data_IF_744770104177
#
_entry.id   IF_744770104177
#
_cell.length_a   1.000
_cell.length_b   1.000
_cell.length_c   1.000
_cell.angle_alpha   90.00
_cell.angle_beta   90.00
_cell.angle_gamma   90.00
#
_symmetry.space_group_name_H-M   'P 1'
#
loop_
_entity.id
_entity.type
_entity.pdbx_description
1 polymer ?
#
# COMPACT_ATOMS: atom_id res chain seq x y z
N UNK A 1 10.21 6.52 -5.23
CA UNK A 1 10.05 5.03 -6.33
C UNK A 1 9.06 5.93 -7.10
N UNK A 2 9.03 5.42 -8.46
CA UNK A 2 7.95 6.55 -9.22
C UNK A 2 7.03 5.83 -9.37
N UNK A 3 5.70 7.03 -9.28
CA UNK A 3 4.29 6.04 -9.23
C UNK A 3 3.64 6.06 -10.52
N UNK A 4 3.61 4.90 -11.47
CA UNK A 4 2.79 4.62 -12.41
C UNK A 4 1.68 4.78 -12.29
N UNK A 5 0.88 4.93 -13.02
CA UNK A 5 -0.52 5.30 -12.63
C UNK A 5 -1.50 4.99 -14.31
N UNK A 6 -0.44 4.42 -15.11
CA UNK A 6 -1.02 4.17 -16.52
C UNK A 6 -1.97 2.82 -16.83
N UNK A 7 -2.84 3.22 -17.23
CA UNK A 7 -4.02 2.32 -17.17
C UNK A 7 -5.23 2.01 -15.90
N UNK A 8 -4.51 2.34 -14.50
CA UNK A 8 -5.23 2.01 -13.47
C UNK A 8 -6.43 2.13 -13.54
N UNK A 9 -7.14 0.87 -13.02
CA UNK A 9 -8.60 0.74 -12.47
C UNK A 9 -9.08 1.51 -11.11
N UNK A 10 -8.35 2.27 -10.09
CA UNK A 10 -8.59 3.15 -8.95
C UNK A 10 -9.19 4.38 -9.14
N UNK A 11 -9.78 4.21 -8.52
CA UNK A 11 -10.69 5.75 -8.75
C UNK A 11 -10.06 6.61 -7.71
N UNK A 12 -9.27 7.41 -8.42
CA UNK A 12 -8.49 8.57 -7.99
C UNK A 12 -9.05 9.80 -7.53
N UNK A 13 -10.56 9.58 -7.30
CA UNK A 13 -10.95 10.93 -6.77
C UNK A 13 -10.98 10.98 -5.37
N UNK A 14 -11.34 9.25 -4.97
CA UNK A 14 -11.03 8.26 -3.87
C UNK A 14 -10.07 8.39 -2.94
N UNK A 15 -9.31 8.07 -3.24
CA UNK A 15 -7.84 7.97 -3.58
C UNK A 15 -6.72 8.77 -4.29
N UNK A 16 -6.19 9.80 -3.85
CA UNK A 16 -5.49 10.25 -4.58
C UNK A 16 -3.90 10.33 -5.12
N UNK A 17 -3.25 10.25 -5.94
CA UNK A 17 -2.37 9.89 -6.30
C UNK A 17 -1.01 10.43 -4.95
N UNK A 18 -1.31 11.21 -4.69
CA UNK A 18 -0.37 12.23 -3.35
C UNK A 18 -0.31 10.94 -2.14
N UNK A 19 -1.98 10.81 -2.16
CA UNK A 19 -1.96 9.95 -0.85
C UNK A 19 -1.27 8.61 -1.14
N UNK A 20 -1.02 8.10 -2.29
CA UNK A 20 -0.64 6.79 -2.76
C UNK A 20 0.82 6.74 -2.58
N UNK A 21 1.62 7.79 -3.02
CA UNK A 21 2.95 7.66 -2.85
C UNK A 21 2.97 8.18 -1.21
N UNK A 22 2.11 8.89 -0.35
CA UNK A 22 2.57 9.10 0.41
C UNK A 22 3.12 7.68 1.74
N UNK A 23 2.15 6.42 1.03
CA UNK A 23 2.00 5.43 2.07
C UNK A 23 2.91 4.90 1.18
N UNK A 24 3.59 4.70 0.02
CA UNK A 24 4.77 4.04 -0.31
C UNK A 24 6.13 4.79 -0.01
N UNK A 25 6.31 6.08 0.97
CA UNK A 25 7.31 6.54 1.13
C UNK A 25 7.20 6.75 2.82
N UNK A 26 6.05 6.04 3.33
CA UNK A 26 5.86 5.76 4.91
C UNK A 26 7.02 4.81 5.57
N UNK A 27 7.93 5.41 6.30
CA UNK A 27 8.82 4.56 7.06
C UNK A 27 8.25 3.55 7.81
N UNK A 28 7.05 4.10 8.45
CA UNK A 28 6.59 2.76 9.29
C UNK A 28 5.06 2.16 8.62
N UNK A 29 5.17 1.64 7.62
CA UNK A 29 4.80 1.10 6.17
C UNK A 29 4.51 -0.47 6.66
N UNK A 30 3.53 -1.20 7.24
CA UNK A 30 3.98 -2.45 7.15
C UNK A 30 3.66 -3.07 5.74
N UNK A 31 4.62 -3.69 5.20
CA UNK A 31 4.92 -4.59 3.65
C UNK A 31 4.92 -5.87 3.82
N UNK A 32 4.70 -7.01 3.00
CA UNK A 32 4.33 -8.38 3.52
C UNK A 32 4.38 -8.47 1.86
N UNK A 33 4.87 -9.75 1.66
CA UNK A 33 4.30 -10.58 0.29
C UNK A 33 3.76 -11.84 0.67
N UNK A 34 3.08 -11.97 -0.24
CA UNK A 34 1.98 -13.09 -0.11
C UNK A 34 2.58 -14.32 -0.17
N UNK A 35 2.67 -15.41 0.60
CA UNK A 35 3.04 -16.86 0.78
C UNK A 35 2.87 -17.71 -0.44
N UNK A 36 2.01 -17.36 -0.92
CA UNK A 36 1.03 -17.64 -2.16
C UNK A 36 1.60 -17.65 -3.49
N UNK A 37 2.75 -18.60 -3.90
CA UNK A 37 2.76 -18.55 -5.48
C UNK A 37 1.25 -18.29 -6.46
N UNK A 38 1.40 -16.90 -6.83
CA UNK A 38 0.75 -16.80 -8.21
C UNK A 38 0.74 -16.89 -9.60
N UNK A 39 -0.70 -17.88 -10.00
CA UNK A 39 -0.33 -18.57 -11.46
C UNK A 39 0.13 -17.49 -12.11
N UNK A 40 -0.09 -16.12 -12.44
CA UNK A 40 0.38 -15.31 -13.18
C UNK A 40 1.46 -15.07 -12.88
N UNK A 41 2.44 -15.38 -12.15
CA UNK A 41 4.31 -15.29 -11.59
C UNK A 41 4.24 -13.88 -11.71
N UNK A 42 3.59 -12.85 -11.17
CA UNK A 42 3.89 -11.42 -10.85
C UNK A 42 3.61 -11.44 -9.23
N UNK A 43 5.02 -10.55 -8.60
CA UNK A 43 4.99 -10.63 -7.47
C UNK A 43 4.23 -9.43 -7.02
N UNK A 44 3.11 -9.52 -6.15
CA UNK A 44 2.55 -8.46 -4.99
C UNK A 44 3.03 -8.25 -4.27
N UNK A 45 3.21 -7.14 -3.66
CA UNK A 45 3.77 -6.56 -2.65
C UNK A 45 2.42 -6.36 -1.67
N UNK A 46 2.04 -6.12 -0.54
CA UNK A 46 0.86 -5.47 -0.26
C UNK A 46 1.76 -4.53 0.82
N UNK A 47 0.71 -3.51 0.90
CA UNK A 47 1.37 -2.46 2.22
C UNK A 47 0.16 -1.94 3.03
N UNK A 48 0.42 -1.49 4.43
CA UNK A 48 -0.08 -0.91 5.54
C UNK A 48 0.30 0.36 6.08
N UNK A 49 -0.31 1.80 5.49
CA UNK A 49 0.51 2.14 5.94
C UNK A 49 -0.84 3.64 6.37
N UNK A 50 -0.37 4.74 6.67
CA UNK A 50 -0.82 6.26 7.26
C UNK A 50 -0.33 6.95 6.41
N UNK A 51 -1.39 7.68 5.51
CA UNK A 51 -0.91 9.21 5.23
C UNK A 51 -0.98 10.28 5.82
N UNK A 52 -0.25 11.45 5.26
CA UNK A 52 -0.53 12.70 6.53
C UNK A 52 -1.40 13.52 6.93
N UNK A 53 -2.31 12.93 6.33
CA UNK A 53 -3.81 13.82 6.73
C UNK A 53 -4.52 12.41 7.73
N UNK A 54 -3.95 11.35 8.21
CA UNK A 54 -3.69 10.18 9.23
C UNK A 54 -5.16 9.44 8.34
N UNK A 55 -5.25 9.46 7.38
CA UNK A 55 -6.18 8.15 6.72
C UNK A 55 -5.05 6.91 6.67
N UNK A 56 -5.76 6.06 6.87
CA UNK A 56 -4.82 4.29 6.98
C UNK A 56 -5.98 3.53 5.52
N UNK A 57 -4.68 3.39 4.68
CA UNK A 57 -4.91 2.65 3.17
C UNK A 57 -4.22 1.51 3.41
N UNK A 58 -5.14 0.62 3.11
CA UNK A 58 -4.33 -1.14 2.04
C UNK A 58 -4.03 -0.45 0.71
N UNK A 59 -2.57 -1.02 0.19
CA UNK A 59 -2.45 -0.99 -0.90
C UNK A 59 -1.97 -2.72 -1.58
N UNK A 60 -2.15 -2.75 -2.78
CA UNK A 60 -2.07 -3.59 -3.31
C UNK A 60 -1.11 -3.23 -4.39
N UNK A 61 0.30 -3.17 -4.74
CA UNK A 61 1.08 -3.05 -5.39
C UNK A 61 2.07 -3.62 -6.49
N UNK A 62 2.61 -4.00 -7.80
CA UNK A 62 4.18 -4.38 -8.27
C UNK A 62 5.07 -3.17 -7.90
N UNK A 63 5.89 -4.09 -8.31
CA UNK A 63 7.13 -2.82 -8.25
C UNK A 63 8.50 -3.66 -8.69
N UNK A 64 9.58 -2.91 -9.33
CA UNK A 64 10.64 -3.02 -9.97
C UNK A 64 12.30 -2.75 -9.47
N UNK A 65 11.84 -2.14 -8.19
CA UNK A 65 12.59 -1.68 -7.33
C UNK A 65 12.75 0.41 -7.80
N UNK A 66 12.31 0.75 -9.24
CA UNK A 66 12.43 1.98 -9.73
C UNK A 66 10.93 2.82 -9.75
N UNK A 67 9.80 1.12 -10.41
CA UNK A 67 8.61 2.02 -11.08
C UNK A 67 7.76 1.42 -9.54
N UNK A 68 6.34 2.02 -9.26
CA UNK A 68 5.49 1.42 -8.25
C UNK A 68 4.29 1.21 -9.44
N UNK A 69 3.53 -0.23 -9.52
CA UNK A 69 2.13 0.20 -10.27
C UNK A 69 1.34 -0.54 -9.09
N UNK A 70 0.46 0.27 -9.08
CA UNK A 70 -0.72 0.05 -8.21
C UNK A 70 -1.61 -0.64 -8.53
N UNK A 71 -2.26 -1.60 -8.25
CA UNK A 71 -3.24 -2.84 -8.61
C UNK A 71 -4.92 -2.67 -7.93
N UNK A 72 -4.25 -2.16 -6.28
CA UNK A 72 -5.83 -1.87 -5.51
C UNK A 72 -5.51 -1.03 -4.57
N UNK A 73 -6.00 -0.18 -4.06
CA UNK A 73 -6.53 0.53 -2.95
C UNK A 73 -8.05 0.84 -2.24
N UNK A 74 -7.80 0.70 -1.03
CA UNK A 74 -8.90 1.12 0.11
C UNK A 74 -9.01 1.46 1.33
N UNK A 75 -9.44 1.67 1.80
CA UNK A 75 -9.30 2.04 3.82
C UNK A 75 -8.70 0.93 4.09
N UNK A 76 -8.05 0.72 5.12
CA UNK A 76 -8.38 -0.42 6.03
C UNK A 76 -9.27 -1.04 6.99
N UNK A 77 -9.41 -2.13 6.87
CA UNK A 77 -10.66 -2.61 7.63
C UNK A 77 -10.17 -2.39 9.31
N UNK A 78 -11.09 -2.34 10.00
CA UNK A 78 -10.56 -2.54 11.37
C UNK A 78 -9.80 -3.32 11.94
N UNK A 79 -9.62 -4.83 11.62
CA UNK A 79 -8.79 -5.97 11.87
C UNK A 79 -6.87 -5.77 11.44
N UNK A 80 -7.45 -4.33 10.15
CA UNK A 80 -5.94 -4.31 9.84
C UNK A 80 -5.40 -3.30 10.31
N UNK A 81 -6.79 -2.38 10.77
CA UNK A 81 -5.95 -0.93 11.42
C UNK A 81 -5.35 -1.76 13.22
N UNK A 82 -6.24 -2.26 13.55
CA UNK A 82 -5.79 -2.92 14.78
C UNK A 82 -3.95 -3.68 14.47
N UNK A 83 -3.65 -4.84 13.57
CA UNK A 83 -2.37 -5.04 13.23
C UNK A 83 -1.25 -4.16 12.93
N UNK A 84 -2.10 -2.79 12.10
CA UNK A 84 -0.85 -1.94 11.76
C UNK A 84 -0.53 -0.96 13.25
N UNK A 85 -1.74 -0.80 14.23
CA UNK A 85 -1.07 0.11 15.67
C UNK A 85 -0.49 -0.77 16.53
N UNK A 86 -0.35 -1.97 16.15
CA UNK A 86 0.23 -3.25 17.28
C UNK A 86 1.74 -3.14 16.54
N UNK A 87 2.14 -3.01 15.39
CA UNK A 87 3.29 -3.29 15.32
C UNK A 87 3.96 -1.88 15.13
N UNK A 88 3.14 -0.74 15.34
CA UNK A 88 3.50 0.57 14.79
C UNK A 88 3.72 0.54 16.83
N UNK A 89 3.00 0.56 17.58
CA UNK A 89 3.24 0.83 18.98
C UNK A 89 4.38 -0.52 19.56
N UNK A 90 4.94 -1.08 18.58
CA UNK A 90 6.38 -2.00 18.77
C UNK A 90 7.73 -1.53 18.79
N UNK A 91 7.78 -0.26 18.21
CA UNK A 91 8.66 1.08 18.04
C UNK A 91 9.37 1.77 19.29
N UNK A 92 8.79 1.61 20.24
CA UNK A 92 8.67 2.48 21.67
C UNK A 92 9.74 1.53 22.18
#
# INVERSE_FOLDING_TARGET
MELDLTDSSLDLKATTPRELEEILEDPFAIRFLPDLEREDGEARYYTLGRTVQDRHLFLAFWTNGKTARIIAARDMTDAEIRFYQRNYGEIN
#
